data_IF_686260674439
#
_entry.id   IF_686260674439
#
_cell.length_a   1.000
_cell.length_b   1.000
_cell.length_c   1.000
_cell.angle_alpha   90.00
_cell.angle_beta   90.00
_cell.angle_gamma   90.00
#
_symmetry.space_group_name_H-M   'P 1'
#
loop_
_entity.id
_entity.type
_entity.pdbx_description
1 polymer ?
#
# COMPACT_ATOMS: atom_id res chain seq x y z
N UNK A 1 -9.23 3.58 22.14
CA UNK A 1 -10.88 3.32 21.50
C UNK A 1 -10.48 1.55 20.64
N UNK A 2 -10.89 0.94 20.46
CA UNK A 2 -11.41 -0.12 20.25
C UNK A 2 -11.65 0.12 18.76
N UNK A 3 -10.67 -0.30 17.85
CA UNK A 3 -11.07 -0.75 15.94
C UNK A 3 -12.06 -1.71 16.21
N UNK A 4 -12.99 -1.79 15.46
CA UNK A 4 -13.79 -2.75 15.08
C UNK A 4 -13.31 -3.54 13.80
N UNK A 5 -13.23 -5.00 14.28
CA UNK A 5 -12.95 -6.29 13.01
C UNK A 5 -13.44 -6.33 11.85
N UNK A 6 -13.95 -6.85 11.15
CA UNK A 6 -14.59 -7.12 9.93
C UNK A 6 -13.83 -8.41 9.83
N UNK A 7 -15.09 -9.43 9.18
CA UNK A 7 -14.41 -10.36 8.46
C UNK A 7 -15.05 -10.58 7.12
N UNK A 8 -14.12 -10.37 6.23
CA UNK A 8 -14.31 -9.73 4.42
C UNK A 8 -13.92 -11.07 3.75
N UNK A 9 -15.43 -11.98 3.25
CA UNK A 9 -14.50 -12.81 2.48
C UNK A 9 -13.75 -12.17 1.14
N UNK A 10 -13.06 -13.23 1.06
CA UNK A 10 -12.23 -13.27 -0.52
C UNK A 10 -12.89 -13.72 -1.66
N UNK A 11 -12.75 -12.62 -2.80
CA UNK A 11 -13.76 -12.89 -3.99
C UNK A 11 -13.01 -14.36 -4.60
N UNK A 12 -11.94 -14.63 -4.87
CA UNK A 12 -10.94 -15.45 -5.27
C UNK A 12 -11.45 -16.43 -4.81
N UNK A 13 -11.27 -16.98 -3.16
CA UNK A 13 -11.50 -18.34 -2.89
C UNK A 13 -12.50 -18.72 -1.71
N UNK A 14 -13.39 -17.65 -0.90
CA UNK A 14 -14.14 -17.01 -0.20
C UNK A 14 -13.71 -17.24 1.20
N UNK A 15 -12.02 -17.33 1.37
CA UNK A 15 -11.83 -17.42 2.87
C UNK A 15 -11.78 -15.68 3.55
N UNK A 16 -12.34 -15.74 4.66
CA UNK A 16 -12.46 -14.66 5.35
C UNK A 16 -11.37 -14.18 5.91
N UNK A 17 -10.92 -12.92 5.46
CA UNK A 17 -9.93 -12.01 5.86
C UNK A 17 -10.42 -10.94 6.69
N UNK A 18 -9.78 -11.14 7.53
CA UNK A 18 -9.89 -10.12 9.12
C UNK A 18 -9.11 -8.23 8.54
N UNK A 19 -10.28 -7.41 8.41
CA UNK A 19 -9.75 -6.28 8.50
C UNK A 19 -10.11 -5.24 9.56
N UNK A 20 -9.53 -4.25 10.27
CA UNK A 20 -10.09 -3.49 11.29
C UNK A 20 -10.45 -2.09 9.84
N UNK A 21 -11.35 -1.61 10.82
CA UNK A 21 -11.84 -0.55 10.20
C UNK A 21 -12.73 0.56 11.14
N UNK A 22 -12.28 1.66 10.89
CA UNK A 22 -12.94 3.09 12.14
C UNK A 22 -13.62 3.90 10.52
N UNK A 23 -14.41 4.11 11.11
CA UNK A 23 -15.29 5.45 10.52
C UNK A 23 -15.75 6.27 11.66
N UNK A 24 -15.31 7.91 11.56
CA UNK A 24 -15.46 8.67 12.33
C UNK A 24 -17.06 8.96 13.50
N UNK A 25 -17.63 8.84 12.48
CA UNK A 25 -19.51 8.58 12.47
C UNK A 25 -20.24 7.38 12.28
N UNK A 26 -19.14 6.27 12.91
CA UNK A 26 -20.13 4.97 12.90
C UNK A 26 -20.61 4.47 11.69
N UNK A 27 -19.99 4.96 9.75
CA UNK A 27 -20.86 4.48 9.04
C UNK A 27 -21.89 4.79 8.72
N UNK A 28 -22.32 6.11 9.40
CA UNK A 28 -23.68 7.25 9.10
C UNK A 28 -23.59 8.32 8.78
N UNK A 29 -23.98 9.35 8.53
CA UNK A 29 -24.16 10.77 7.88
C UNK A 29 -23.29 10.82 6.35
N UNK A 30 -22.70 11.97 6.25
CA UNK A 30 -22.06 12.41 5.00
C UNK A 30 -20.68 12.09 4.81
N UNK A 31 -20.60 11.60 3.00
CA UNK A 31 -19.50 10.28 2.88
C UNK A 31 -17.95 11.26 3.33
N UNK A 32 -17.72 9.98 3.84
CA UNK A 32 -16.03 10.30 4.45
C UNK A 32 -14.97 10.08 3.34
N UNK A 33 -13.37 11.04 3.15
CA UNK A 33 -12.63 9.78 2.55
C UNK A 33 -12.24 8.84 3.19
N UNK A 34 -11.71 7.66 1.87
CA UNK A 34 -10.89 6.27 3.39
C UNK A 34 -9.61 6.59 2.99
N UNK A 35 -8.50 6.50 3.85
CA UNK A 35 -7.55 6.10 4.35
C UNK A 35 -7.08 4.38 4.41
N UNK A 36 -6.75 3.66 3.18
CA UNK A 36 -6.73 2.52 3.31
C UNK A 36 -5.11 2.37 3.56
N UNK A 37 -4.57 1.54 4.72
CA UNK A 37 -3.39 1.64 5.23
C UNK A 37 -2.42 0.15 5.25
N UNK A 38 -1.48 -0.28 4.80
CA UNK A 38 -1.09 -1.47 4.56
C UNK A 38 0.03 -1.74 5.53
N UNK A 39 0.23 -2.73 5.74
CA UNK A 39 0.89 -3.11 7.00
C UNK A 39 2.17 -4.12 6.63
N UNK A 40 3.83 -3.53 7.08
CA UNK A 40 4.96 -3.76 6.53
C UNK A 40 5.07 -5.12 6.68
N UNK A 41 6.13 -5.82 5.88
CA UNK A 41 6.69 -6.99 5.73
C UNK A 41 6.43 -8.24 6.73
N UNK A 42 6.52 -7.93 7.94
CA UNK A 42 6.96 -8.58 8.85
C UNK A 42 5.52 -8.57 9.84
N UNK A 43 4.36 -7.89 9.51
CA UNK A 43 3.73 -7.15 10.71
C UNK A 43 2.09 -7.83 10.11
N UNK A 44 0.56 -7.41 10.81
CA UNK A 44 -0.62 -7.60 10.28
C UNK A 44 -1.24 -6.10 10.51
N UNK A 45 -2.26 -6.99 10.33
CA UNK A 45 -3.30 -5.44 10.13
C UNK A 45 -3.86 -4.62 11.52
N UNK A 46 -2.79 -4.88 12.81
CA UNK A 46 -2.58 -3.92 13.61
C UNK A 46 -1.64 -2.93 13.65
N UNK A 47 -0.35 -2.96 12.92
CA UNK A 47 1.07 -2.16 12.65
C UNK A 47 0.73 -1.37 12.54
N UNK A 48 -0.39 -0.41 12.05
CA UNK A 48 -0.52 0.62 11.77
C UNK A 48 -1.20 1.69 12.19
N UNK A 49 -2.21 0.95 13.43
CA UNK A 49 -2.99 1.33 13.83
C UNK A 49 -2.96 2.78 15.04
N UNK A 50 -1.89 2.24 15.86
CA UNK A 50 -1.15 3.47 16.57
C UNK A 50 -0.81 4.88 15.47
N UNK A 51 0.04 4.31 14.17
CA UNK A 51 0.29 5.82 13.25
C UNK A 51 -0.94 6.31 12.92
N UNK A 52 -1.67 5.73 11.93
CA UNK A 52 -2.54 5.88 11.07
C UNK A 52 -3.96 6.44 11.79
N UNK A 53 -4.50 5.83 12.61
CA UNK A 53 -5.93 6.24 13.34
C UNK A 53 -6.32 7.97 13.63
N UNK A 54 -4.97 8.10 14.86
CA UNK A 54 -4.76 9.49 15.37
C UNK A 54 -5.06 11.03 13.78
N UNK A 55 -4.64 10.28 12.50
CA UNK A 55 -4.79 11.12 11.45
C UNK A 55 -5.71 11.10 10.99
N UNK A 56 -6.27 10.06 10.69
CA UNK A 56 -7.84 9.83 10.52
C UNK A 56 -8.81 10.42 11.24
N UNK A 57 -8.97 10.22 12.48
CA UNK A 57 -9.34 11.15 13.52
C UNK A 57 -9.37 12.39 13.35
N UNK A 58 -8.37 12.75 13.23
CA UNK A 58 -8.11 14.63 13.06
C UNK A 58 -8.49 15.09 12.13
N UNK A 59 -8.44 14.43 10.78
CA UNK A 59 -8.72 14.75 9.39
C UNK A 59 -10.62 14.67 8.97
N UNK A 60 -11.06 13.93 9.97
CA UNK A 60 -12.44 13.31 10.07
C UNK A 60 -12.48 12.00 8.99
N UNK A 61 -11.50 11.38 8.63
CA UNK A 61 -11.77 10.64 7.40
C UNK A 61 -12.33 9.17 8.33
N UNK A 62 -12.40 7.87 7.46
CA UNK A 62 -12.20 6.57 7.44
C UNK A 62 -11.09 5.74 7.06
N UNK A 63 -10.73 4.79 8.49
CA UNK A 63 -9.04 4.08 8.12
C UNK A 63 -10.02 2.44 7.77
N UNK A 64 -9.33 2.10 7.12
CA UNK A 64 -9.14 0.32 6.50
C UNK A 64 -7.73 0.02 6.76
N UNK A 65 -7.82 -1.17 7.49
CA UNK A 65 -6.50 -1.49 7.92
C UNK A 65 -6.81 -3.24 7.44
N UNK A 66 -6.30 -3.93 6.17
CA UNK A 66 -6.64 -4.85 6.04
C UNK A 66 -5.71 -6.11 6.18
N UNK A 67 -5.66 -7.31 6.53
CA UNK A 67 -5.11 -8.15 6.63
C UNK A 67 -4.17 -8.81 5.31
N UNK A 68 -4.93 -8.62 4.39
CA UNK A 68 -4.43 -9.19 2.97
C UNK A 68 -3.00 -10.37 3.03
N UNK A 69 -3.68 -11.56 3.92
CA UNK A 69 -2.72 -12.80 3.48
C UNK A 69 -1.84 -13.07 5.01
N UNK A 70 -2.01 -11.90 5.81
CA UNK A 70 -0.89 -11.63 6.83
C UNK A 70 0.30 -11.48 6.24
N UNK A 71 1.58 -11.57 7.22
CA UNK A 71 2.67 -11.29 7.31
C UNK A 71 3.51 -11.73 6.22
N UNK A 72 4.72 -11.28 5.45
CA UNK A 72 5.67 -11.97 4.49
C UNK A 72 6.67 -12.94 4.79
N UNK A 73 6.26 -13.89 5.77
CA UNK A 73 7.06 -14.59 6.68
C UNK A 73 7.06 -16.24 6.37
N UNK A 74 7.90 -16.78 6.75
CA UNK A 74 8.42 -17.87 6.68
C UNK A 74 7.62 -19.20 7.11
N UNK A 75 6.81 -18.70 8.63
CA UNK A 75 6.26 -19.22 9.62
C UNK A 75 4.68 -19.02 8.89
N UNK A 76 4.39 -17.90 8.07
CA UNK A 76 2.72 -17.57 7.94
C UNK A 76 2.21 -18.64 6.89
N UNK A 77 0.84 -19.67 7.53
CA UNK A 77 0.27 -20.19 7.00
C UNK A 77 0.20 -20.17 5.22
N UNK A 78 -0.31 -18.63 5.55
CA UNK A 78 -0.69 -17.92 3.71
C UNK A 78 0.57 -17.88 3.18
N UNK A 79 1.46 -18.31 3.09
CA UNK A 79 2.72 -17.46 2.79
C UNK A 79 3.29 -17.15 1.29
N UNK A 80 2.57 -18.13 0.68
CA UNK A 80 2.63 -18.50 -0.85
C UNK A 80 1.48 -17.05 -1.49
N UNK A 81 0.42 -16.89 -0.60
CA UNK A 81 -0.41 -15.93 -1.27
C UNK A 81 -0.30 -15.24 -0.38
N UNK A 82 0.72 -14.45 0.08
CA UNK A 82 1.24 -13.05 1.03
C UNK A 82 2.40 -12.30 -0.33
N UNK A 83 2.99 -11.79 0.23
CA UNK A 83 4.16 -10.99 -0.26
C UNK A 83 3.50 -10.49 -1.56
N UNK A 84 2.84 -9.72 -1.75
CA UNK A 84 2.43 -8.86 -2.94
C UNK A 84 1.40 -10.21 -3.44
N UNK A 85 1.16 -11.18 -3.79
CA UNK A 85 0.95 -12.31 -4.22
C UNK A 85 -1.02 -11.76 -4.93
N UNK A 86 -1.27 -12.55 -5.67
CA UNK A 86 -2.56 -11.97 -6.06
C UNK A 86 -3.82 -12.15 -5.31
N UNK A 87 -3.80 -13.00 -4.28
CA UNK A 87 -4.80 -12.93 -3.38
C UNK A 87 -4.65 -12.18 -2.36
N UNK A 88 -3.35 -11.63 -2.27
CA UNK A 88 -3.24 -10.40 -1.06
C UNK A 88 -3.58 -9.38 -1.59
N UNK A 89 -3.38 -9.38 -2.87
CA UNK A 89 -4.14 -7.78 -3.96
C UNK A 89 -5.43 -7.41 -3.90
N UNK A 90 -5.46 -8.72 -3.76
CA UNK A 90 -7.25 -9.11 -4.15
C UNK A 90 -7.79 -8.66 -3.11
N UNK A 91 -7.61 -9.04 -1.83
CA UNK A 91 -8.29 -9.18 -0.30
C UNK A 91 -8.40 -7.23 -0.37
N UNK A 92 -7.00 -6.73 -0.51
CA UNK A 92 -7.02 -5.59 -0.50
C UNK A 92 -8.14 -4.97 -0.87
N UNK A 93 -8.93 -5.07 -2.26
CA UNK A 93 -9.91 -4.41 -3.11
C UNK A 93 -11.32 -4.88 -2.85
N UNK A 94 -11.32 -6.14 -2.08
CA UNK A 94 -12.37 -6.95 -1.43
C UNK A 94 -12.37 -5.61 -0.65
N UNK A 95 -11.87 -5.57 0.41
CA UNK A 95 -11.72 -4.98 2.21
C UNK A 95 -12.46 -3.35 1.20
N UNK A 96 -11.79 -2.80 0.34
CA UNK A 96 -11.90 -1.43 0.02
C UNK A 96 -13.83 -1.34 -0.54
N UNK A 97 -13.91 -2.40 -1.19
CA UNK A 97 -15.50 -2.46 -1.56
C UNK A 97 -16.49 -2.86 -0.55
N UNK A 98 -15.84 -3.56 -0.10
CA UNK A 98 -17.04 -4.25 1.62
C UNK A 98 -17.08 -2.71 2.28
N UNK A 99 -16.40 -2.08 2.77
CA UNK A 99 -16.45 -0.77 3.63
C UNK A 99 -17.19 0.29 2.27
N UNK A 100 -17.02 0.42 1.34
CA UNK A 100 -17.23 0.79 0.59
C UNK A 100 -18.70 0.92 -0.06
N UNK A 101 -19.64 -0.40 0.07
CA UNK A 101 -20.84 -0.77 0.40
C UNK A 101 -21.62 -0.89 1.06
N UNK A 102 -20.80 -0.87 2.75
CA UNK A 102 -21.60 -1.05 3.89
C UNK A 102 -21.51 0.41 4.87
N UNK A 103 -20.73 1.58 4.32
CA UNK A 103 -20.16 2.19 4.97
C UNK A 103 -20.38 3.85 3.99
N UNK A 104 -20.86 5.05 4.70
CA UNK A 104 -20.74 6.20 3.87
C UNK A 104 -19.20 6.67 3.87
N UNK A 105 -18.60 6.28 2.59
CA UNK A 105 -17.36 6.30 2.18
C UNK A 105 -17.55 7.48 0.73
N UNK A 106 -16.71 8.28 0.85
CA UNK A 106 -16.56 8.92 -0.64
C UNK A 106 -15.69 8.27 -1.67
N UNK A 107 -16.48 7.35 -2.62
CA UNK A 107 -15.55 7.06 -3.42
C UNK A 107 -14.73 7.65 -4.85
N UNK A 108 -14.69 8.75 -4.22
CA UNK A 108 -13.99 9.93 -5.05
C UNK A 108 -12.98 10.20 -4.21
N UNK A 109 -12.24 9.94 -3.35
CA UNK A 109 -11.29 10.28 -2.31
C UNK A 109 -11.28 8.97 -1.83
N UNK A 110 -10.49 7.98 -1.81
CA UNK A 110 -9.92 6.67 -1.69
C UNK A 110 -8.14 6.99 -1.81
N UNK A 111 -7.60 6.76 -0.49
CA UNK A 111 -6.33 6.89 -0.78
C UNK A 111 -5.75 5.77 -0.44
N UNK A 112 -4.56 5.53 -0.65
CA UNK A 112 -3.66 4.32 -0.37
C UNK A 112 -2.35 4.73 0.39
N UNK A 113 -1.89 3.90 1.20
CA UNK A 113 -0.65 4.51 2.14
C UNK A 113 -0.20 2.60 2.43
N UNK A 114 1.48 3.06 1.98
CA UNK A 114 1.49 1.73 2.68
C UNK A 114 3.59 2.21 3.18
N UNK A 115 4.16 1.37 3.50
CA UNK A 115 5.57 1.81 4.31
C UNK A 115 6.15 0.12 3.59
N UNK A 116 7.55 0.55 3.32
CA UNK A 116 8.12 -0.90 2.98
C UNK A 116 7.27 -1.95 2.19
N UNK A 117 7.62 -3.27 2.84
CA UNK A 117 6.60 -4.08 2.75
C UNK A 117 5.48 -4.10 2.24
N UNK A 118 4.35 -3.04 3.18
CA UNK A 118 3.13 -2.62 2.92
C UNK A 118 3.42 -1.78 1.70
N UNK A 119 4.39 -0.84 1.09
CA UNK A 119 4.51 0.15 -0.10
C UNK A 119 4.77 -0.82 -1.29
N UNK A 120 5.14 -2.25 -1.25
CA UNK A 120 5.14 -2.97 -2.06
C UNK A 120 3.79 -3.24 -2.60
N UNK A 121 3.14 -3.94 -1.12
CA UNK A 121 1.58 -4.02 -1.82
C UNK A 121 0.51 -3.25 -2.03
N UNK A 122 1.13 -1.96 -1.24
CA UNK A 122 0.14 -0.96 -2.26
C UNK A 122 0.48 -0.55 -3.59
N UNK A 123 1.69 -0.16 -4.28
CA UNK A 123 1.85 -0.34 -5.66
C UNK A 123 1.38 -1.37 -6.59
N UNK A 124 1.54 -2.35 -5.65
CA UNK A 124 1.09 -4.00 -6.48
C UNK A 124 -0.63 -3.69 -6.80
N UNK A 125 -1.50 -3.62 -5.40
CA UNK A 125 -3.04 -3.21 -5.29
C UNK A 125 -3.38 -2.15 -6.35
N UNK A 126 -2.88 -1.20 -6.22
CA UNK A 126 -2.97 0.46 -7.04
C UNK A 126 -2.58 -0.14 -8.64
N UNK A 127 -1.81 -1.00 -8.79
CA UNK A 127 -1.79 -1.34 -10.54
C UNK A 127 -2.44 -2.29 -11.13
N UNK A 128 -2.81 -3.07 -9.81
CA UNK A 128 -4.15 -4.03 -10.41
C UNK A 128 -5.97 -3.50 -10.61
N UNK A 129 -5.78 -1.90 -10.28
CA UNK A 129 -7.40 -1.45 -9.97
C UNK A 129 -6.77 0.15 -10.06
N UNK A 130 -6.29 0.62 -10.83
CA UNK A 130 -5.94 1.92 -11.05
C UNK A 130 -6.88 3.48 -11.21
N UNK A 131 -7.91 3.07 -11.43
CA UNK A 131 -9.41 3.95 -11.11
C UNK A 131 -10.12 3.77 -9.77
N UNK A 132 -9.57 2.73 -8.81
CA UNK A 132 -10.27 3.05 -7.32
C UNK A 132 -9.40 3.89 -6.58
N UNK A 133 -8.26 4.46 -6.88
CA UNK A 133 -7.07 5.16 -5.83
C UNK A 133 -7.02 6.30 -6.12
N UNK A 134 -7.73 7.47 -5.75
CA UNK A 134 -7.33 8.99 -6.26
C UNK A 134 -5.90 9.25 -5.85
N UNK A 135 -5.05 8.63 -4.96
CA UNK A 135 -3.89 8.96 -5.22
C UNK A 135 -2.67 7.81 -4.13
N UNK A 136 -1.85 7.13 -4.45
CA UNK A 136 -0.98 6.39 -3.79
C UNK A 136 0.13 7.20 -3.14
N UNK A 137 0.16 6.75 -1.59
CA UNK A 137 1.34 7.09 -0.99
C UNK A 137 2.55 6.28 -0.65
N UNK A 138 3.60 5.96 -0.66
CA UNK A 138 4.55 4.83 -0.42
C UNK A 138 5.85 5.55 0.06
N UNK A 139 6.68 5.01 1.58
CA UNK A 139 7.13 5.24 2.08
C UNK A 139 8.50 3.85 2.47
N UNK A 140 9.57 3.93 1.36
CA UNK A 140 10.72 3.39 1.56
C UNK A 140 10.09 1.85 1.47
N UNK A 141 9.41 1.89 -0.12
CA UNK A 141 8.80 0.82 -0.68
C UNK A 141 9.65 0.04 -1.49
N UNK A 142 9.54 -1.41 -1.22
CA UNK A 142 10.35 -2.51 -1.77
C UNK A 142 9.37 -2.49 -3.54
N UNK A 143 10.07 -1.97 -4.24
CA UNK A 143 10.11 -1.98 -5.91
C UNK A 143 10.32 -2.72 -6.96
N UNK A 144 11.71 -3.55 -6.27
CA UNK A 144 11.43 -5.09 -7.36
C UNK A 144 12.54 -6.05 -6.37
N UNK A 145 11.48 -6.78 -6.21
CA UNK A 145 12.09 -8.31 -5.19
C UNK A 145 13.28 -9.21 -5.50
N UNK A 146 13.59 -9.25 -7.01
CA UNK A 146 14.90 -9.82 -7.22
C UNK A 146 15.83 -9.01 -7.50
N UNK A 147 15.86 -7.76 -7.07
CA UNK A 147 16.97 -6.47 -6.84
C UNK A 147 17.21 -6.87 -5.59
N UNK A 148 16.11 -6.55 -4.41
CA UNK A 148 16.21 -6.47 -3.26
C UNK A 148 16.71 -7.91 -2.96
N UNK A 149 16.42 -9.07 -2.83
CA UNK A 149 16.76 -10.33 -2.40
C UNK A 149 18.27 -10.31 -2.80
N UNK A 150 18.91 -9.75 -4.32
CA UNK A 150 20.31 -9.64 -4.28
C UNK A 150 21.20 -8.68 -3.17
N UNK A 151 20.77 -7.96 -2.81
CA UNK A 151 20.63 -6.69 -1.54
C UNK A 151 20.97 -7.16 -0.36
N UNK A 152 19.95 -8.35 -0.07
CA UNK A 152 19.66 -8.66 1.34
C UNK A 152 20.61 -10.16 1.78
N UNK A 153 20.86 -10.77 0.17
CA UNK A 153 21.93 -11.91 0.61
C UNK A 153 23.67 -11.00 1.02
N UNK A 154 23.75 -9.58 -0.07
CA UNK A 154 25.41 -9.23 0.09
C UNK A 154 25.17 -8.89 1.59
N UNK A 155 24.43 -8.00 2.12
CA UNK A 155 23.99 -7.64 3.03
C UNK A 155 24.16 -8.40 4.77
N UNK A 156 23.65 -9.81 4.46
CA UNK A 156 23.53 -10.77 5.15
C UNK A 156 22.29 -10.57 6.22
N UNK A 157 20.81 -10.02 5.65
CA UNK A 157 19.86 -9.62 6.45
C UNK A 157 18.75 -10.81 6.02
N UNK A 158 18.00 -10.68 7.32
CA UNK A 158 16.94 -12.63 6.94
C UNK A 158 16.11 -12.51 6.16
N UNK A 159 15.53 -11.12 5.54
CA UNK A 159 14.19 -10.98 4.77
C UNK A 159 14.33 -12.01 3.46
N UNK A 160 15.61 -12.33 2.94
CA UNK A 160 15.91 -13.13 1.97
C UNK A 160 15.28 -14.94 2.21
N UNK A 161 15.44 -15.24 3.06
CA UNK A 161 14.89 -16.50 3.47
C UNK A 161 13.23 -16.14 3.71
N UNK A 162 12.65 -15.54 3.96
CA UNK A 162 11.25 -15.46 4.08
C UNK A 162 10.55 -14.96 2.61
N UNK A 163 11.39 -14.08 2.03
CA UNK A 163 10.68 -14.07 0.36
C UNK A 163 10.84 -15.37 -0.46
N UNK A 164 12.11 -15.86 0.06
CA UNK A 164 11.86 -17.26 -1.04
C UNK A 164 11.02 -18.32 -0.11
N UNK A 165 10.36 -18.06 0.77
CA UNK A 165 9.62 -19.25 1.02
C UNK A 165 8.31 -19.00 0.90
N UNK A 166 7.86 -17.79 0.69
CA UNK A 166 6.78 -16.98 -0.02
C UNK A 166 6.65 -17.26 -1.48
N UNK A 167 7.91 -17.22 -2.13
CA UNK A 167 7.74 -16.92 -3.61
C UNK A 167 7.85 -18.49 -4.03
N UNK A 168 8.03 -19.53 -3.43
CA UNK A 168 8.64 -20.65 -3.09
C UNK A 168 9.86 -21.17 -3.77
N UNK A 169 10.85 -20.31 -4.02
CA UNK A 169 12.19 -20.25 -4.69
C UNK A 169 13.34 -18.51 -4.55
N UNK A 170 14.18 -19.12 -5.13
CA UNK A 170 15.32 -18.18 -5.65
C UNK A 170 14.85 -17.34 -6.50
N UNK A 171 15.11 -16.03 -6.85
CA UNK A 171 15.02 -15.09 -8.01
C UNK A 171 15.26 -15.69 -9.69
N UNK A 172 16.18 -17.12 -9.38
CA UNK A 172 16.84 -17.58 -10.72
C UNK A 172 15.12 -18.81 -10.65
N UNK A 173 15.63 -19.64 -9.61
CA UNK A 173 14.55 -20.35 -9.65
C UNK A 173 12.70 -20.52 -9.99
N UNK A 174 12.32 -19.13 -9.82
CA UNK A 174 10.99 -18.45 -9.85
C UNK A 174 11.11 -16.95 -10.28
N UNK A 175 11.76 -16.91 -11.63
CA UNK A 175 11.86 -15.78 -11.63
C UNK A 175 10.56 -14.61 -12.37
N UNK A 176 9.71 -15.69 -12.94
CA UNK A 176 8.08 -14.95 -12.95
C UNK A 176 7.67 -14.56 -11.59
N UNK A 177 7.69 -15.08 -10.60
CA UNK A 177 7.07 -15.29 -9.39
C UNK A 177 7.83 -14.05 -8.88
N UNK A 178 9.07 -13.86 -8.77
CA UNK A 178 9.61 -12.33 -8.47
C UNK A 178 8.97 -11.28 -9.42
N UNK A 179 9.07 -11.18 -10.58
CA UNK A 179 8.72 -10.25 -11.29
C UNK A 179 7.40 -9.50 -11.14
N UNK A 180 6.07 -10.58 -10.98
CA UNK A 180 4.78 -10.46 -10.82
C UNK A 180 4.26 -10.15 -9.48
N UNK A 181 5.43 -9.83 -8.64
CA UNK A 181 5.32 -9.23 -7.48
C UNK A 181 6.13 -8.02 -7.33
N UNK A 182 6.92 -7.57 -8.20
CA UNK A 182 7.67 -6.23 -8.40
C UNK A 182 6.61 -5.44 -8.94
N UNK A 183 6.45 -4.24 -8.30
CA UNK A 183 6.13 -3.03 -8.54
C UNK A 183 6.50 -2.05 -9.92
N UNK A 184 7.81 -2.74 -10.35
CA UNK A 184 8.67 -2.25 -11.25
C UNK A 184 8.30 -3.05 -12.52
N UNK A 185 7.48 -3.93 -12.39
CA UNK A 185 6.79 -4.40 -13.62
C UNK A 185 5.29 -3.58 -14.28
N UNK A 186 4.97 -3.18 -13.23
CA UNK A 186 3.54 -2.60 -13.69
C UNK A 186 3.64 -0.69 -13.74
N UNK A 187 4.66 -0.80 -14.56
CA UNK A 187 4.84 0.89 -14.84
C UNK A 187 3.67 1.59 -15.65
N UNK A 188 2.88 1.09 -16.38
CA UNK A 188 1.97 1.27 -18.03
C UNK A 188 0.69 1.33 -16.84
N UNK A 189 0.91 0.96 -15.36
CA UNK A 189 -0.72 0.66 -14.70
C UNK A 189 -0.24 1.99 -13.84
N UNK A 190 0.93 2.12 -13.20
CA UNK A 190 1.06 3.00 -11.95
C UNK A 190 1.60 4.27 -12.43
N UNK A 191 1.76 4.94 -13.78
CA UNK A 191 1.96 6.15 -14.34
C UNK A 191 0.54 6.59 -14.42
N UNK A 192 -0.34 5.82 -14.67
CA UNK A 192 -2.12 6.99 -14.73
C UNK A 192 -2.64 7.07 -13.08
N UNK A 193 -1.68 7.72 -12.29
CA UNK A 193 -2.07 7.58 -11.03
C UNK A 193 -1.44 8.74 -10.78
N UNK A 194 -2.70 9.64 -9.73
CA UNK A 194 -1.39 10.30 -8.93
C UNK A 194 -0.25 9.67 -7.46
N UNK A 195 0.59 9.81 -7.69
CA UNK A 195 1.85 9.00 -6.96
C UNK A 195 2.87 9.69 -6.53
N UNK A 196 3.04 9.54 -4.94
CA UNK A 196 3.80 9.76 -4.13
C UNK A 196 5.37 9.20 -3.30
N UNK A 197 6.26 9.13 -3.84
CA UNK A 197 7.10 8.04 -3.27
C UNK A 197 8.05 8.71 -2.68
N UNK A 198 8.33 8.45 -0.88
CA UNK A 198 9.33 8.96 -0.16
C UNK A 198 10.47 7.90 0.02
N UNK A 199 11.78 8.05 0.46
CA UNK A 199 12.74 7.32 0.66
C UNK A 199 14.09 8.00 1.02
N UNK A 200 14.44 7.01 2.44
CA UNK A 200 15.37 7.32 2.96
C UNK A 200 17.22 7.46 2.31
N UNK A 201 17.52 8.52 2.43
CA UNK A 201 18.65 8.31 1.66
C UNK A 201 19.33 7.25 2.76
N UNK A 202 19.31 7.25 4.09
CA UNK A 202 20.26 6.04 4.61
C UNK A 202 19.57 4.90 5.01
N UNK A 203 18.52 4.67 4.28
CA UNK A 203 18.04 3.46 4.57
C UNK A 203 18.81 2.42 4.40
N UNK A 204 19.17 1.43 5.20
CA UNK A 204 19.89 -0.17 5.47
C UNK A 204 19.13 -1.55 5.16
N UNK A 205 17.51 -0.75 4.97
CA UNK A 205 16.85 -1.95 4.69
C UNK A 205 16.86 -2.46 2.90
N UNK A 206 15.81 -0.93 2.43
CA UNK A 206 15.03 -0.76 1.43
C UNK A 206 16.22 -0.11 0.72
N UNK A 207 17.49 -0.20 -0.43
CA UNK A 207 18.29 1.15 -0.90
C UNK A 207 17.28 2.13 -1.31
N UNK A 208 17.86 3.52 -1.09
CA UNK A 208 16.96 4.64 -2.04
C UNK A 208 17.13 4.47 -3.38
N UNK A 209 18.00 3.59 -4.14
CA UNK A 209 18.46 3.17 -5.83
C UNK A 209 17.32 2.49 -6.18
N UNK A 210 16.23 1.51 -5.65
CA UNK A 210 15.31 0.92 -5.90
C UNK A 210 14.49 1.73 -6.54
N UNK A 211 14.14 2.56 -5.16
CA UNK A 211 12.62 3.75 -5.41
C UNK A 211 13.56 5.09 -6.53
N UNK A 212 14.35 5.42 -6.48
CA UNK A 212 15.13 5.82 -7.42
C UNK A 212 14.46 5.70 -9.11
N UNK A 213 14.85 4.45 -9.27
CA UNK A 213 15.22 3.64 -10.41
C UNK A 213 13.46 2.91 -10.33
N UNK A 214 12.75 3.17 -9.39
CA UNK A 214 10.94 3.06 -9.89
C UNK A 214 10.67 4.62 -10.57
N UNK A 215 11.01 5.65 -9.71
CA UNK A 215 10.39 6.95 -10.15
C UNK A 215 11.08 7.19 -11.63
N UNK A 216 12.18 7.12 -12.06
CA UNK A 216 13.30 7.41 -13.49
C UNK A 216 11.86 6.07 -14.40
N UNK A 217 11.60 5.17 -14.13
CA UNK A 217 11.20 4.43 -15.32
C UNK A 217 9.31 5.02 -15.35
N UNK A 218 8.71 5.45 -14.53
CA UNK A 218 7.68 6.08 -14.46
C UNK A 218 7.37 7.43 -15.22
N UNK A 219 9.09 8.11 -14.91
CA UNK A 219 9.07 9.51 -15.31
C UNK A 219 9.17 8.87 -16.79
N UNK A 220 10.26 8.31 -17.35
CA UNK A 220 10.02 8.02 -18.51
C UNK A 220 9.28 7.13 -19.71
N UNK A 221 8.27 6.78 -18.95
CA UNK A 221 6.36 6.47 -19.23
C UNK A 221 5.54 7.48 -19.33
N UNK A 222 5.99 8.42 -18.56
CA UNK A 222 5.05 9.72 -18.68
C UNK A 222 4.28 9.90 -17.69
N UNK A 223 4.35 9.43 -16.68
CA UNK A 223 3.51 9.61 -15.52
C UNK A 223 3.10 11.06 -14.91
N UNK A 224 2.14 11.53 -14.91
CA UNK A 224 1.77 12.93 -15.38
C UNK A 224 2.31 13.67 -13.79
N UNK A 225 1.32 12.45 -12.90
CA UNK A 225 1.47 13.59 -11.30
C UNK A 225 2.48 12.40 -10.78
N UNK A 226 3.87 12.61 -10.67
CA UNK A 226 4.99 11.42 -9.98
C UNK A 226 5.43 12.95 -9.00
N UNK A 227 5.32 12.27 -7.75
CA UNK A 227 6.12 12.97 -6.77
C UNK A 227 7.57 11.90 -5.94
N UNK A 228 8.48 12.54 -6.70
CA UNK A 228 9.94 11.86 -5.26
C UNK A 228 10.66 12.24 -4.44
N UNK A 229 10.55 12.02 -3.12
CA UNK A 229 11.22 12.40 -2.60
C UNK A 229 12.58 11.84 -1.82
N UNK A 230 13.87 12.15 -1.74
CA UNK A 230 14.70 11.66 -1.07
C UNK A 230 15.11 12.05 0.04
N UNK A 231 14.82 12.19 1.46
CA UNK A 231 14.57 12.62 2.60
C UNK A 231 16.44 12.20 3.40
N UNK A 232 16.58 13.30 3.94
CA UNK A 232 18.03 13.09 5.25
C UNK A 232 17.10 11.85 6.74
N UNK A 233 16.81 10.21 6.17
CA UNK A 233 17.08 9.62 7.28
C UNK A 233 17.08 8.39 6.74
N UNK A 234 16.55 7.29 7.54
CA UNK A 234 16.72 5.52 7.55
C UNK A 234 15.38 5.56 6.87
N UNK A 235 14.95 4.20 7.75
CA UNK A 235 13.67 3.22 7.30
C UNK A 235 12.58 3.19 7.90
N UNK A 236 12.16 4.98 7.47
CA UNK A 236 10.97 5.45 8.67
C UNK A 236 9.79 5.82 7.57
N UNK A 237 8.68 6.54 8.17
CA UNK A 237 7.59 7.06 7.52
C UNK A 237 7.45 8.43 8.19
N UNK A 238 6.59 9.39 7.23
CA UNK A 238 5.96 10.28 8.17
C UNK A 238 4.52 10.68 7.78
N UNK A 239 3.75 9.51 7.89
CA UNK A 239 2.52 9.37 7.16
C UNK A 239 1.87 10.71 7.42
N UNK A 240 2.22 12.30 8.67
CA UNK A 240 1.51 13.12 8.54
C UNK A 240 1.34 14.09 7.03
N UNK A 241 3.06 13.65 6.51
CA UNK A 241 3.08 14.21 5.03
C UNK A 241 2.24 14.14 4.20
N UNK A 242 1.55 12.70 3.98
CA UNK A 242 0.54 11.56 3.29
C UNK A 242 -0.91 12.23 3.09
N UNK A 243 -0.90 12.54 4.61
CA UNK A 243 -2.54 13.17 5.42
C UNK A 243 -2.81 14.73 4.15
N UNK A 244 -1.38 15.22 4.73
CA UNK A 244 -1.59 16.82 4.10
C UNK A 244 -1.43 16.60 2.68
N UNK A 245 -0.91 15.90 2.32
CA UNK A 245 -1.35 15.75 0.10
C UNK A 245 -2.35 15.25 -0.26
N UNK A 246 -3.06 14.12 0.56
CA UNK A 246 -4.11 13.56 0.15
C UNK A 246 -5.11 14.58 0.49
N UNK A 247 -5.70 15.62 1.29
CA UNK A 247 -5.77 16.86 2.19
C UNK A 247 -6.35 17.60 1.38
N UNK A 248 -5.23 18.15 0.21
CA UNK A 248 -5.26 18.96 -0.89
C UNK A 248 -5.79 18.69 -2.31
N UNK A 249 -5.20 17.24 -2.23
CA UNK A 249 -6.08 16.43 -3.53
C UNK A 249 -7.86 16.46 -3.68
N UNK A 250 -8.34 15.75 -2.03
CA UNK A 250 -9.45 15.72 -1.33
C UNK A 250 -10.33 17.32 -1.78
N UNK A 251 -9.48 18.41 -1.39
CA UNK A 251 -10.29 19.99 -1.44
C UNK A 251 -10.09 20.24 -2.72
N UNK A 252 -9.28 19.99 -4.03
CA UNK A 252 -9.42 20.09 -5.48
C UNK A 252 -10.66 20.15 -6.43
N UNK A 253 -11.61 18.88 -5.39
CA UNK A 253 -12.34 18.55 -6.11
C UNK A 253 -13.84 19.39 -5.58
N UNK A 254 -13.90 19.47 -4.71
CA UNK A 254 -14.61 20.48 -3.73
C UNK A 254 -14.69 21.72 -4.49
N UNK A 255 -13.41 22.68 -4.74
CA UNK A 255 -13.10 23.87 -5.66
C UNK A 255 -13.57 23.81 -7.32
N UNK A 256 -13.39 22.55 -7.69
CA UNK A 256 -14.48 22.36 -9.01
C UNK A 256 -16.03 22.25 -9.26
N UNK A 257 -16.70 21.81 -8.21
CA UNK A 257 -17.76 21.47 -7.85
C UNK A 257 -18.81 22.90 -7.74
N UNK A 258 -18.01 23.94 -6.74
CA UNK A 258 -18.27 25.20 -6.33
C UNK A 258 -18.23 26.16 -7.89
N UNK A 259 -17.74 26.26 -8.72
CA UNK A 259 -17.25 26.94 -10.02
C UNK A 259 -18.38 26.49 -10.82
N UNK A 260 -18.60 25.14 -11.30
CA UNK A 260 -19.87 25.01 -12.03
C UNK A 260 -20.79 25.03 -11.31
N UNK A 261 -21.22 25.38 -10.06
CA UNK A 261 -22.68 25.12 -9.79
C UNK A 261 -22.87 27.26 -9.28
#
# INVERSE_FOLDING_TARGET
>A
MTIPELQIPSSLDGSLQPSLFFHPSQGQGAPVPLVVGLHTWSYDRFNQVETYLPLCQRFGWALLLPEFRGPNLASNPNRLDACGGRKARRDVLDAVEYVCRNSSIDRSNIFLLGCSGGGQAALLTAADAPEVFRAVDVWCPVSDLAAWHRFLLETGQKYSADMESCLGGTPDERPDEYAVRSPSSYIESLKRIPLSIHQGRHDDVVPWRHSLELARKLESAGAEELYFEVFDGGHEQFPSHSFEWFARLADRDDAAVRITG
#
